data_IF_104003716542
#
_entry.id   IF_104003716542
#
_cell.length_a   1.000
_cell.length_b   1.000
_cell.length_c   1.000
_cell.angle_alpha   90.00
_cell.angle_beta   90.00
_cell.angle_gamma   90.00
#
_symmetry.space_group_name_H-M   'P 1'
#
loop_
_entity.id
_entity.type
_entity.pdbx_description
1 polymer ?
#
# COMPACT_ATOMS: atom_id res chain seq x y z
N UNK A 1 2.69 -9.91 6.09
CA UNK A 1 2.27 -9.41 7.02
C UNK A 1 2.63 -7.64 7.12
N UNK A 2 3.94 -7.15 7.35
CA UNK A 2 4.28 -6.32 6.83
C UNK A 2 3.98 -5.26 6.01
N UNK A 3 3.93 -5.78 4.36
CA UNK A 3 3.29 -4.81 3.39
C UNK A 3 2.44 -4.84 3.18
N UNK A 4 1.44 -6.12 4.07
CA UNK A 4 -0.59 -5.69 3.93
C UNK A 4 -0.50 -4.85 5.02
N UNK A 5 0.20 -4.37 6.77
CA UNK A 5 0.44 -3.27 7.07
C UNK A 5 0.22 -2.15 6.69
N UNK A 6 0.95 -2.13 5.67
CA UNK A 6 1.22 -0.50 5.28
C UNK A 6 0.36 -0.42 4.16
N UNK A 7 0.06 -1.54 3.62
CA UNK A 7 -1.27 -1.32 2.43
C UNK A 7 -2.60 -0.72 2.82
N UNK A 8 -2.76 -1.31 4.14
CA UNK A 8 -3.83 -0.96 5.10
C UNK A 8 -3.62 0.47 5.77
N UNK A 9 -2.67 0.75 6.09
CA UNK A 9 -2.28 2.13 6.84
C UNK A 9 -2.03 2.86 5.90
N UNK A 10 -1.98 3.12 4.14
CA UNK A 10 -2.04 3.71 3.38
C UNK A 10 -3.44 4.18 2.86
N UNK A 11 -4.71 3.03 3.28
CA UNK A 11 -6.14 3.85 3.43
C UNK A 11 -6.22 4.55 4.62
N UNK A 12 -5.65 5.06 5.23
CA UNK A 12 -5.98 5.75 6.67
C UNK A 12 -6.45 7.09 5.94
N UNK A 13 -6.00 7.10 5.23
CA UNK A 13 -5.49 8.76 4.53
C UNK A 13 -6.90 9.23 4.05
N UNK A 14 -7.60 8.01 3.20
CA UNK A 14 -8.99 7.96 2.84
C UNK A 14 -10.24 9.02 3.53
N UNK A 15 -10.78 9.34 3.02
CA UNK A 15 -12.01 10.25 3.63
C UNK A 15 -13.10 9.17 4.35
N UNK A 16 -13.38 7.53 3.89
CA UNK A 16 -14.46 7.10 4.27
C UNK A 16 -13.90 5.85 5.43
N UNK A 17 -12.37 6.26 5.48
CA UNK A 17 -11.97 5.47 6.63
C UNK A 17 -11.84 6.04 8.41
N UNK A 18 -13.08 4.50 8.73
CA UNK A 18 -13.43 5.28 9.88
C UNK A 18 -12.87 5.96 11.57
N UNK A 19 -11.53 5.62 10.88
CA UNK A 19 -10.65 5.93 12.33
C UNK A 19 -9.55 6.89 11.80
N UNK A 20 -10.07 8.44 11.60
CA UNK A 20 -9.55 8.97 11.50
C UNK A 20 -8.10 8.90 11.89
N UNK A 21 -6.90 9.43 11.31
CA UNK A 21 -5.85 10.17 11.20
C UNK A 21 -5.29 10.95 10.47
N UNK A 22 -5.28 12.57 10.27
CA UNK A 22 -5.08 13.41 9.46
C UNK A 22 -4.00 13.38 8.80
N UNK A 23 -3.26 11.95 8.56
CA UNK A 23 -2.07 12.01 8.22
C UNK A 23 -1.60 11.41 6.90
N UNK A 24 -0.66 12.31 6.18
CA UNK A 24 -0.84 11.50 4.69
C UNK A 24 0.24 10.71 4.68
N UNK A 25 -0.07 9.42 3.66
CA UNK A 25 1.16 8.44 4.34
C UNK A 25 2.14 7.69 3.04
N UNK A 26 2.91 8.86 2.65
CA UNK A 26 3.63 8.85 1.46
C UNK A 26 4.59 7.96 1.26
N UNK A 27 5.35 7.61 3.25
CA UNK A 27 5.98 7.06 3.53
C UNK A 27 6.20 5.70 3.68
N UNK A 28 4.74 5.35 3.45
CA UNK A 28 4.14 3.52 3.83
C UNK A 28 3.99 3.23 2.05
N UNK A 29 3.97 4.26 1.10
CA UNK A 29 4.19 3.89 -0.83
C UNK A 29 5.48 3.52 -0.60
N UNK A 30 6.49 4.57 -0.01
CA UNK A 30 7.80 4.09 -0.85
C UNK A 30 8.54 2.66 0.17
N UNK A 31 7.44 2.57 0.97
CA UNK A 31 8.44 1.54 2.30
C UNK A 31 8.40 0.43 1.17
N UNK A 32 6.61 0.24 0.76
CA UNK A 32 6.19 -0.60 0.29
C UNK A 32 7.56 -0.67 -1.18
N UNK A 33 6.96 0.11 -1.84
CA UNK A 33 8.03 -0.13 -3.52
C UNK A 33 9.38 -0.65 -2.37
N UNK A 34 9.95 -0.43 -2.19
CA UNK A 34 11.46 -0.43 -1.64
C UNK A 34 11.27 -1.70 -1.13
N UNK A 35 10.46 -2.71 -0.39
CA UNK A 35 10.60 -3.74 -0.13
C UNK A 35 10.46 -4.60 -0.90
N UNK A 36 9.24 -4.30 -2.18
CA UNK A 36 8.66 -5.29 -3.11
C UNK A 36 9.96 -5.20 -4.21
N UNK A 37 10.47 -4.13 -4.73
CA UNK A 37 11.56 -3.90 -5.67
C UNK A 37 13.20 -4.43 -5.04
N UNK A 38 13.13 -4.95 -4.13
CA UNK A 38 14.50 -5.29 -3.80
C UNK A 38 14.63 -6.92 -4.23
N UNK A 39 15.96 -6.81 -5.10
CA UNK A 39 16.37 -7.87 -5.45
C UNK A 39 16.43 -9.35 -4.45
N UNK A 40 17.53 -8.74 -3.36
CA UNK A 40 16.78 -10.02 -2.00
C UNK A 40 15.77 -10.56 -2.13
N UNK A 41 14.98 -9.55 -1.91
CA UNK A 41 13.50 -9.54 -1.62
C UNK A 41 12.75 -10.05 -2.38
N UNK A 42 12.73 -10.72 -3.67
CA UNK A 42 12.10 -10.37 -5.13
C UNK A 42 10.69 -11.86 -4.87
N UNK A 43 10.84 -12.82 -4.10
CA UNK A 43 9.85 -13.29 -3.65
C UNK A 43 8.98 -13.33 -2.54
N UNK A 44 8.59 -11.80 -2.57
CA UNK A 44 8.01 -10.82 -1.47
C UNK A 44 6.70 -10.92 -2.38
N UNK A 45 7.46 -10.14 -3.74
CA UNK A 45 6.27 -9.76 -4.47
C UNK A 45 5.17 -10.58 -5.09
N UNK A 46 5.68 -11.78 -4.83
CA UNK A 46 5.24 -12.71 -5.59
C UNK A 46 3.84 -13.15 -4.33
N UNK A 47 5.06 -13.60 -3.50
CA UNK A 47 3.98 -13.81 -2.11
C UNK A 47 2.73 -12.78 -1.48
N UNK A 48 3.01 -11.57 -1.67
CA UNK A 48 1.72 -10.57 -1.65
C UNK A 48 0.59 -11.07 -2.14
N UNK A 49 0.77 -11.44 -3.57
CA UNK A 49 -0.53 -11.72 -4.14
C UNK A 49 -0.80 -13.66 -4.24
N UNK A 50 -0.04 -13.87 -3.46
CA UNK A 50 -0.52 -15.63 -3.23
C UNK A 50 -1.56 -15.74 -2.54
N UNK A 51 -2.57 -16.47 -2.73
CA UNK A 51 -3.88 -16.82 -1.94
C UNK A 51 -3.58 -17.60 -0.79
N UNK A 52 -2.49 -18.34 -0.32
CA UNK A 52 -2.25 -18.70 0.80
C UNK A 52 -2.14 -18.00 1.67
N UNK A 53 -1.97 -16.38 1.65
CA UNK A 53 -1.27 -15.26 2.45
C UNK A 53 -3.12 -14.33 2.77
N UNK A 54 -3.83 -14.77 1.86
CA UNK A 54 -5.17 -13.52 2.01
C UNK A 54 -5.82 -13.82 3.67
N UNK A 55 -5.86 -14.51 3.96
CA UNK A 55 -6.01 -15.02 5.47
C UNK A 55 -5.25 -13.78 6.01
N UNK A 56 -4.13 -13.58 5.95
CA UNK A 56 -3.54 -12.38 6.89
C UNK A 56 -3.52 -11.02 5.91
N UNK A 57 -4.48 -11.04 5.15
CA UNK A 57 -4.71 -9.21 4.95
C UNK A 57 -6.25 -8.96 5.44
N UNK A 58 -7.06 -10.11 5.44
CA UNK A 58 -8.08 -10.27 5.99
C UNK A 58 -8.18 -9.54 7.49
N UNK A 59 -7.31 -10.31 8.12
CA UNK A 59 -7.08 -10.43 9.76
C UNK A 59 -6.98 -9.01 9.90
N UNK A 60 -5.73 -8.34 9.18
CA UNK A 60 -5.00 -7.01 9.51
C UNK A 60 -6.28 -5.96 9.14
N UNK A 61 -6.93 -6.39 8.10
CA UNK A 61 -7.87 -5.23 7.68
C UNK A 61 -9.29 -5.18 8.85
N UNK A 62 -9.91 -6.60 9.04
CA UNK A 62 -10.81 -7.09 10.00
C UNK A 62 -10.25 -6.44 11.27
N UNK A 63 -9.00 -6.08 11.70
CA UNK A 63 -8.89 -6.12 12.94
C UNK A 63 -8.72 -4.53 13.44
N UNK A 64 -9.25 -3.87 12.65
CA UNK A 64 -9.46 -2.39 12.21
C UNK A 64 -10.10 -1.93 11.82
N UNK A 65 -11.10 -2.96 11.31
CA UNK A 65 -12.15 -2.25 10.68
C UNK A 65 -12.52 -1.69 9.39
N UNK A 66 -11.43 -1.95 8.83
CA UNK A 66 -10.88 -1.84 7.62
C UNK A 66 -11.90 -2.14 6.12
N UNK A 67 -12.35 -1.68 5.37
CA UNK A 67 -12.87 -2.11 3.79
C UNK A 67 -11.81 -2.35 2.78
N UNK A 68 -11.80 -3.29 2.49
CA UNK A 68 -10.57 -3.65 1.55
C UNK A 68 -10.88 -3.16 0.23
N UNK A 69 -12.40 -2.43 -0.39
CA UNK A 69 -12.29 -1.67 -1.00
C UNK A 69 -11.67 0.03 -1.23
N UNK A 70 -11.11 0.38 0.56
CA UNK A 70 -10.37 1.19 0.06
C UNK A 70 -9.11 1.50 -0.63
N UNK A 71 -8.24 0.21 -0.77
CA UNK A 71 -7.11 0.19 -2.01
C UNK A 71 -7.63 0.68 -3.35
N UNK A 72 -8.63 0.51 -3.75
CA UNK A 72 -8.57 1.10 -4.85
C UNK A 72 -9.24 2.36 -4.90
N UNK A 73 -8.74 3.55 -4.05
CA UNK A 73 -9.09 5.06 -3.58
C UNK A 73 -7.71 5.77 -3.31
N UNK A 74 -6.90 5.21 -4.07
CA UNK A 74 -5.81 5.88 -3.45
C UNK A 74 -5.41 7.36 -4.73
N UNK A 75 -5.97 7.12 -5.54
CA UNK A 75 -6.15 8.56 -6.69
C UNK A 75 -6.64 9.54 -5.82
N UNK A 76 -7.40 9.55 -4.95
CA UNK A 76 -8.62 10.53 -3.81
C UNK A 76 -7.52 11.26 -3.47
N UNK A 77 -5.82 10.34 -3.24
CA UNK A 77 -5.02 11.61 -2.71
C UNK A 77 -3.39 11.92 -3.33
N UNK A 78 -3.74 12.00 -4.35
CA UNK A 78 -2.46 11.78 -5.00
C UNK A 78 -1.64 13.27 -4.94
N UNK A 79 -2.41 14.37 -5.42
CA UNK A 79 -1.96 15.80 -4.87
C UNK A 79 -1.26 15.50 -3.21
N UNK A 80 -1.67 15.07 -2.05
CA UNK A 80 -1.52 15.06 -1.00
C UNK A 80 -0.25 14.30 -0.45
N UNK A 81 -0.13 13.29 -1.10
CA UNK A 81 0.70 12.30 -0.96
C UNK A 81 1.83 12.76 -2.21
N UNK A 82 2.24 13.31 -2.95
CA UNK A 82 3.09 14.17 -3.96
C UNK A 82 3.94 15.09 -2.79
N UNK A 83 2.89 15.67 -2.17
CA UNK A 83 4.01 16.87 -1.51
C UNK A 83 4.30 16.26 -0.38
N UNK A 84 3.34 15.66 0.52
CA UNK A 84 4.46 14.58 1.76
C UNK A 84 5.53 13.63 1.00
N UNK A 85 5.36 13.32 -0.24
CA UNK A 85 6.51 12.60 -0.59
C UNK A 85 7.80 13.85 -0.53
N UNK A 86 7.79 14.71 -1.08
CA UNK A 86 8.61 15.68 -1.30
C UNK A 86 9.08 16.32 -0.04
N UNK A 87 8.41 16.75 0.44
CA UNK A 87 8.31 17.38 2.29
C UNK A 87 8.92 16.46 3.20
N UNK A 88 8.62 15.79 3.28
CA UNK A 88 8.90 14.55 4.50
C UNK A 88 9.37 13.56 4.04
N UNK A 89 9.12 12.79 3.11
CA UNK A 89 9.47 11.75 2.86
C UNK A 89 11.50 11.54 2.27
N UNK A 90 11.59 12.34 0.81
CA UNK A 90 12.85 12.68 0.54
C UNK A 90 13.82 13.03 1.53
N UNK A 91 13.95 13.97 2.06
CA UNK A 91 14.63 14.71 3.39
C UNK A 91 14.68 13.66 4.34
N UNK A 92 14.41 12.64 4.45
CA UNK A 92 14.40 11.25 5.30
C UNK A 92 15.44 10.41 4.61
N UNK A 93 15.48 10.05 3.10
CA UNK A 93 15.97 9.10 2.84
C UNK A 93 17.46 9.55 2.70
N UNK A 94 18.65 8.74 2.96
CA UNK A 94 19.84 8.81 2.94
C UNK A 94 20.59 8.38 1.67
N UNK A 95 20.02 7.70 0.77
CA UNK A 95 20.48 7.12 -0.31
C UNK A 95 20.49 8.23 -1.78
N UNK A 96 21.54 8.55 -1.77
CA UNK A 96 21.42 9.52 -3.10
C UNK A 96 20.56 8.80 -5.00
N UNK A 97 19.80 7.79 -4.57
CA UNK A 97 19.14 7.23 -5.27
C UNK A 97 17.66 7.22 -4.90
N UNK A 98 16.54 8.59 -5.35
CA UNK A 98 14.95 8.14 -4.87
C UNK A 98 14.32 8.02 -6.48
N UNK A 99 13.29 7.53 -6.64
CA UNK A 99 12.95 7.04 -7.60
C UNK A 99 11.59 8.62 -7.51
N UNK A 100 11.55 8.72 -8.91
CA UNK A 100 9.88 9.97 -8.75
C UNK A 100 8.79 9.79 -8.86
N UNK A 101 7.86 10.26 -7.45
CA UNK A 101 6.95 10.14 -6.92
C UNK A 101 5.84 9.10 -7.95
N UNK A 102 5.31 9.79 -9.19
CA UNK A 102 4.79 9.44 -9.88
C UNK A 102 5.09 7.57 -10.00
N UNK A 103 6.29 7.35 -10.69
CA UNK A 103 6.42 6.05 -10.30
C UNK A 103 5.85 5.02 -8.99
N UNK A 104 6.52 5.56 -8.02
CA UNK A 104 6.12 4.72 -7.00
C UNK A 104 4.55 4.75 -6.64
N UNK A 105 3.73 5.96 -6.83
CA UNK A 105 2.48 6.08 -6.77
C UNK A 105 1.83 4.98 -7.63
N UNK A 106 2.24 4.71 -9.02
CA UNK A 106 1.62 3.96 -10.04
C UNK A 106 2.08 2.54 -9.66
N UNK A 107 2.65 2.22 -9.23
CA UNK A 107 3.89 1.12 -8.86
C UNK A 107 2.42 0.69 -7.58
N UNK A 108 2.78 1.29 -6.44
CA UNK A 108 1.87 0.74 -5.55
C UNK A 108 0.21 0.75 -6.10
N UNK A 109 -0.32 1.57 -6.67
CA UNK A 109 -1.80 1.37 -7.18
C UNK A 109 -1.96 0.29 -7.92
N UNK A 110 -1.21 -0.05 -9.23
CA UNK A 110 -1.00 -1.31 -9.75
C UNK A 110 -0.92 -2.13 -8.79
N UNK A 111 -0.54 -2.40 -7.75
CA UNK A 111 -0.29 -3.50 -6.58
C UNK A 111 -1.62 -3.67 -5.71
N UNK A 112 -2.35 -2.25 -5.59
CA UNK A 112 -3.37 -2.35 -4.92
C UNK A 112 -4.62 -3.20 -5.57
N UNK A 113 -4.97 -2.56 -6.38
CA UNK A 113 -5.88 -2.84 -7.93
C UNK A 113 -5.75 -4.61 -7.97
N UNK A 114 -4.46 -4.91 -8.37
CA UNK A 114 -4.16 -6.51 -8.49
C UNK A 114 -4.37 -7.28 -7.44
N UNK A 115 -3.86 -6.77 -6.17
CA UNK A 115 -4.83 -7.22 -4.72
C UNK A 115 -5.81 -7.90 -4.72
N UNK A 116 -6.41 -6.46 -4.45
CA UNK A 116 -7.95 -6.42 -4.65
C UNK A 116 -8.70 -6.96 -5.39
N UNK A 117 -8.57 -7.24 -6.87
CA UNK A 117 -8.76 -8.19 -7.98
C UNK A 117 -8.83 -10.31 -7.58
N UNK A 118 -7.48 -10.02 -7.20
CA UNK A 118 -6.87 -11.62 -6.46
C UNK A 118 -7.71 -12.66 -5.68
N UNK A 119 -7.81 -11.43 -4.57
CA UNK A 119 -8.63 -11.49 -3.47
C UNK A 119 -10.17 -11.62 -3.53
N UNK A 120 -10.79 -10.85 -4.47
CA UNK A 120 -12.19 -11.07 -4.97
C UNK A 120 -12.25 -12.30 -5.74
N UNK A 121 -11.36 -12.88 -6.84
CA UNK A 121 -11.68 -13.90 -6.75
C UNK A 121 -11.48 -15.01 -6.22
N UNK A 122 -10.38 -15.31 -5.69
CA UNK A 122 -10.30 -16.31 -4.16
C UNK A 122 -11.69 -16.14 -3.38
N UNK A 123 -12.35 -15.15 -3.23
CA UNK A 123 -13.48 -15.43 -2.29
C UNK A 123 -14.38 -16.02 -3.23
N UNK A 124 -14.93 -15.71 -4.50
CA UNK A 124 -15.45 -16.62 -5.81
C UNK A 124 -15.25 -17.85 -5.58
N UNK A 125 -14.26 -18.62 -5.23
CA UNK A 125 -14.17 -20.06 -4.91
C UNK A 125 -14.33 -20.64 -4.07
N UNK A 126 -14.10 -20.13 -3.22
CA UNK A 126 -14.72 -20.73 -1.64
C UNK A 126 -15.80 -20.79 -1.28
#
# INVERSE_FOLDING_TARGET
>A
MLVYEKIRASCQQIEDYKLVGNKTRARDLYDIYKILTNPKQAHLREAVLAQDNFYILENIFKAKDVPLELMLKLDSKESDLAEDYKTKVIPQITSSETEDFDYIFFYNKDLFEKLFEEYQNYKQEE
#
